data_IF_287775356697
#
_entry.id   IF_287775356697
#
_cell.length_a   1.000
_cell.length_b   1.000
_cell.length_c   1.000
_cell.angle_alpha   90.00
_cell.angle_beta   90.00
_cell.angle_gamma   90.00
#
_symmetry.space_group_name_H-M   'P 1'
#
loop_
_entity.id
_entity.type
_entity.pdbx_description
1 polymer ?
#
# COMPACT_ATOMS: atom_id res chain seq x y z
N UNK A 1 16.27 44.23 -43.40
CA UNK A 1 17.41 43.79 -42.37
C UNK A 1 16.48 43.40 -41.17
N UNK A 2 15.93 42.32 -41.13
CA UNK A 2 14.18 41.94 -39.79
C UNK A 2 14.86 41.52 -39.05
N UNK A 3 14.99 41.65 -37.59
CA UNK A 3 15.65 41.12 -36.51
C UNK A 3 14.39 40.04 -36.19
N UNK A 4 14.45 38.31 -36.11
CA UNK A 4 13.44 37.78 -36.38
C UNK A 4 13.88 37.46 -34.43
N UNK A 5 13.43 38.01 -33.47
CA UNK A 5 13.53 37.31 -32.01
C UNK A 5 12.84 35.98 -31.47
N UNK A 6 13.45 35.43 -31.16
CA UNK A 6 13.55 33.81 -30.59
C UNK A 6 12.42 33.74 -29.88
N UNK A 7 11.50 32.85 -30.11
CA UNK A 7 10.77 32.51 -29.14
C UNK A 7 11.19 31.94 -27.54
N UNK A 8 10.63 32.77 -26.37
CA UNK A 8 10.75 32.60 -25.24
C UNK A 8 10.61 30.91 -25.13
N UNK A 9 11.30 29.82 -24.85
CA UNK A 9 11.02 28.43 -24.17
C UNK A 9 10.72 28.90 -22.59
N UNK A 10 9.76 28.45 -22.39
CA UNK A 10 9.49 28.24 -21.08
C UNK A 10 9.73 27.04 -20.53
N UNK A 11 10.22 26.84 -19.76
CA UNK A 11 10.80 25.49 -18.76
C UNK A 11 9.21 24.87 -18.02
N UNK A 12 8.85 24.19 -18.45
CA UNK A 12 7.67 23.10 -17.52
C UNK A 12 8.04 23.38 -16.34
N UNK A 13 7.51 23.13 -14.87
CA UNK A 13 8.24 22.80 -13.21
C UNK A 13 8.36 21.69 -13.34
N UNK A 14 9.35 21.16 -13.50
CA UNK A 14 9.41 19.59 -13.64
C UNK A 14 9.18 18.92 -12.04
N UNK A 15 8.49 17.95 -11.60
CA UNK A 15 7.65 17.26 -10.72
C UNK A 15 7.90 17.98 -9.63
N UNK A 16 6.48 18.23 -9.19
CA UNK A 16 6.14 18.10 -8.21
C UNK A 16 5.28 16.25 -7.74
N UNK A 17 6.00 15.77 -7.28
CA UNK A 17 5.65 14.49 -6.07
C UNK A 17 7.08 14.11 -5.51
N UNK A 18 7.34 15.19 -4.05
CA UNK A 18 8.23 14.64 -3.56
C UNK A 18 7.48 13.62 -2.47
N UNK A 19 6.97 12.71 -2.92
CA UNK A 19 6.55 11.37 -1.95
C UNK A 19 7.36 11.87 -0.43
N UNK A 20 6.60 12.39 0.71
CA UNK A 20 7.23 12.26 1.97
C UNK A 20 7.53 10.61 2.46
N UNK A 21 8.92 10.37 2.33
CA UNK A 21 9.01 9.10 3.31
C UNK A 21 8.74 9.25 4.49
N UNK A 22 7.87 8.99 4.54
CA UNK A 22 6.68 8.54 6.26
C UNK A 22 8.60 8.31 7.22
N UNK A 23 8.59 9.14 8.30
CA UNK A 23 9.98 8.41 8.95
C UNK A 23 10.20 6.48 9.29
N UNK A 24 11.04 6.24 9.06
CA UNK A 24 11.15 4.96 9.77
C UNK A 24 11.66 4.61 11.05
N UNK A 25 10.59 4.75 12.01
CA UNK A 25 10.50 4.46 13.33
C UNK A 25 11.17 3.69 13.22
N UNK A 26 12.33 3.37 14.23
CA UNK A 26 13.13 2.39 14.71
C UNK A 26 12.78 1.02 14.95
N UNK A 27 13.48 0.14 14.64
CA UNK A 27 13.64 -1.37 15.35
C UNK A 27 11.59 -2.53 14.88
N UNK A 28 11.89 -3.13 14.09
CA UNK A 28 11.40 -4.00 14.14
C UNK A 28 12.11 -4.88 12.99
N UNK A 29 12.43 -6.67 13.12
CA UNK A 29 12.70 -7.44 12.41
C UNK A 29 12.51 -6.99 10.87
N UNK A 30 13.07 -7.51 10.03
CA UNK A 30 12.81 -7.32 8.77
C UNK A 30 11.06 -8.40 8.30
N UNK A 31 10.22 -7.98 8.80
CA UNK A 31 8.98 -7.89 8.07
C UNK A 31 9.14 -8.02 6.87
N UNK A 32 9.05 -8.95 5.83
CA UNK A 32 9.39 -9.06 4.01
C UNK A 32 7.86 -8.08 4.31
N UNK A 33 7.82 -7.15 3.75
CA UNK A 33 6.49 -6.54 3.71
C UNK A 33 5.94 -7.18 2.46
N UNK A 34 5.13 -8.49 3.13
CA UNK A 34 3.79 -9.23 2.07
C UNK A 34 3.22 -8.72 1.52
N UNK A 35 2.49 -8.41 0.21
CA UNK A 35 1.18 -7.58 -0.13
C UNK A 35 0.32 -8.87 -1.08
N UNK A 36 -0.50 -8.98 -0.09
CA UNK A 36 -2.01 -10.05 -0.78
C UNK A 36 -2.88 -9.47 -1.03
N UNK A 37 -3.73 -9.58 -2.53
CA UNK A 37 -4.93 -9.52 -2.83
C UNK A 37 -5.96 -10.35 -2.44
N UNK A 38 -6.56 -9.72 -1.65
CA UNK A 38 -8.10 -10.67 -1.17
C UNK A 38 -9.51 -9.99 -1.59
N UNK A 39 -10.37 -11.06 -2.19
CA UNK A 39 -11.35 -10.35 -3.31
C UNK A 39 -12.22 -9.99 -1.50
N UNK A 40 -12.94 -9.15 -1.95
CA UNK A 40 -13.92 -8.88 -0.51
C UNK A 40 -15.47 -9.41 -0.99
N UNK A 41 -15.82 -10.05 -1.49
CA UNK A 41 -16.73 -11.24 -1.69
C UNK A 41 -16.31 -11.99 -0.66
N UNK A 42 -17.71 -12.42 0.27
CA UNK A 42 -18.00 -13.07 1.27
C UNK A 42 -16.82 -12.76 2.36
N UNK A 43 -15.92 -12.22 2.81
CA UNK A 43 -15.38 -11.57 3.70
C UNK A 43 -15.70 -11.01 4.67
N UNK A 44 -16.07 -11.29 6.06
CA UNK A 44 -16.22 -10.46 7.09
C UNK A 44 -15.02 -9.68 7.63
N UNK A 45 -15.24 -8.29 7.72
CA UNK A 45 -14.12 -7.66 7.66
C UNK A 45 -13.45 -7.45 9.20
N UNK A 46 -14.59 -7.73 9.85
CA UNK A 46 -14.06 -8.48 11.76
C UNK A 46 -13.39 -9.36 12.28
N UNK A 47 -14.23 -10.39 11.38
CA UNK A 47 -13.09 -11.51 11.63
C UNK A 47 -11.56 -11.65 10.88
N UNK A 48 -11.56 -10.74 9.72
CA UNK A 48 -10.22 -10.41 8.85
C UNK A 48 -9.52 -9.80 9.90
N UNK A 49 -9.73 -8.68 10.25
CA UNK A 49 -9.15 -7.75 11.38
C UNK A 49 -8.48 -8.41 12.69
N UNK A 50 -9.54 -9.48 13.21
CA UNK A 50 -9.36 -10.13 14.52
C UNK A 50 -7.83 -11.07 14.27
N UNK A 51 -7.62 -12.13 12.82
CA UNK A 51 -7.02 -13.02 12.58
C UNK A 51 -5.54 -12.35 11.79
N UNK A 52 -5.82 -11.10 11.51
CA UNK A 52 -4.67 -10.16 11.41
C UNK A 52 -3.68 -10.09 12.32
N UNK A 53 -4.55 -9.09 13.47
CA UNK A 53 -4.36 -9.32 14.85
C UNK A 53 -3.81 -10.11 15.67
N UNK A 54 -3.97 -11.03 15.54
CA UNK A 54 -3.32 -13.06 16.10
C UNK A 54 -2.34 -13.07 15.24
N UNK A 55 -1.83 -12.66 13.87
CA UNK A 55 -0.85 -13.15 13.22
C UNK A 55 0.00 -12.22 12.95
N UNK A 56 -0.16 -10.96 12.97
CA UNK A 56 0.77 -10.12 12.60
C UNK A 56 0.68 -9.19 13.71
N UNK A 57 1.55 -9.26 15.04
CA UNK A 57 1.61 -8.50 16.18
C UNK A 57 2.40 -7.69 16.12
N UNK A 58 3.35 -7.96 15.10
CA UNK A 58 4.64 -6.76 14.72
C UNK A 58 4.00 -5.57 13.63
N UNK A 59 2.39 -5.81 13.65
CA UNK A 59 1.80 -5.01 12.75
C UNK A 59 1.21 -5.00 11.49
N UNK A 60 -0.02 -4.52 10.51
CA UNK A 60 -0.36 -4.63 9.47
C UNK A 60 -1.18 -3.88 8.60
N UNK A 61 -1.03 -3.70 7.32
CA UNK A 61 -1.36 -2.37 6.74
C UNK A 61 -2.79 -3.21 6.04
N UNK A 62 -4.18 -2.60 6.29
CA UNK A 62 -5.31 -3.27 5.02
C UNK A 62 -5.24 -1.87 4.25
N UNK A 63 -5.93 -2.21 2.91
CA UNK A 63 -6.38 -1.13 2.33
C UNK A 63 -7.10 -1.76 1.51
N UNK A 64 -8.41 -1.43 1.28
CA UNK A 64 -9.45 -1.53 0.33
C UNK A 64 -9.52 -0.91 -1.25
N UNK A 65 -9.37 -1.67 -1.55
CA UNK A 65 -9.24 -1.07 -3.37
C UNK A 65 -11.05 -1.31 -4.22
N UNK A 66 -12.05 -1.01 -4.37
CA UNK A 66 -13.15 -1.25 -5.08
C UNK A 66 -13.52 -2.81 -4.05
N UNK A 67 -13.62 -3.87 -4.76
CA UNK A 67 -13.88 -5.26 -4.23
C UNK A 67 -12.80 -5.78 -4.03
N UNK A 68 -11.56 -5.38 -3.80
CA UNK A 68 -10.22 -6.29 -3.27
C UNK A 68 -9.47 -4.92 -2.29
N UNK A 69 -9.49 -6.58 -0.65
CA UNK A 69 -8.70 -5.95 0.23
C UNK A 69 -7.41 -6.28 -0.09
N UNK A 70 -6.28 -5.58 -0.19
CA UNK A 70 -4.52 -5.47 -0.33
C UNK A 70 -4.35 -5.24 1.01
N UNK A 71 -3.51 -6.51 1.92
CA UNK A 71 -3.16 -6.80 3.15
C UNK A 71 -1.54 -7.02 2.84
N UNK A 72 -1.02 -5.70 3.57
CA UNK A 72 0.01 -6.00 3.58
C UNK A 72 0.93 -6.59 5.52
N UNK A 73 1.40 -7.43 5.39
CA UNK A 73 1.92 -8.37 6.70
C UNK A 73 3.65 -8.48 6.52
N UNK A 74 3.54 -9.45 7.55
CA UNK A 74 4.91 -9.84 7.71
C UNK A 74 5.52 -11.24 7.09
N UNK A 75 4.09 -11.76 6.95
CA UNK A 75 4.11 -13.00 6.48
C UNK A 75 2.63 -12.89 5.53
N UNK A 76 2.64 -14.47 4.33
CA UNK A 76 1.14 -14.17 3.88
C UNK A 76 -0.11 -14.73 4.73
N UNK A 77 -1.13 -14.65 4.51
CA UNK A 77 -2.28 -15.36 5.17
C UNK A 77 -2.36 -16.49 3.94
N UNK A 78 -2.94 -17.38 4.85
CA UNK A 78 -2.71 -18.84 3.86
C UNK A 78 -4.66 -18.66 3.10
N UNK A 79 -4.69 -19.36 2.68
CA UNK A 79 -6.10 -19.65 1.83
C UNK A 79 -7.29 -19.86 2.93
N UNK A 80 -6.62 -20.81 3.57
CA UNK A 80 -7.40 -21.52 4.96
C UNK A 80 -7.72 -20.09 6.16
N UNK A 81 -6.88 -19.13 6.47
CA UNK A 81 -6.82 -18.06 7.04
C UNK A 81 -8.53 -17.72 6.40
N UNK A 82 -7.95 -16.76 5.02
CA UNK A 82 -8.98 -16.18 4.55
C UNK A 82 -10.52 -17.34 4.55
N UNK A 83 -10.61 -18.30 4.54
CA UNK A 83 -11.76 -19.08 3.87
C UNK A 83 -12.53 -19.36 5.64
N UNK A 84 -11.94 -18.88 6.71
CA UNK A 84 -12.59 -19.17 8.00
C UNK A 84 -12.81 -17.51 8.19
N UNK A 85 -12.65 -16.70 7.20
CA UNK A 85 -13.10 -15.36 7.78
C UNK A 85 -14.09 -15.44 6.70
N UNK A 86 -14.93 -16.14 5.92
CA UNK A 86 -15.74 -16.13 5.55
C UNK A 86 -17.08 -16.38 6.40
#
# INVERSE_FOLDING_TARGET
>A
MGGLVQMFKRPFPKHLKKRQKLPQSTAELPCQNYEQKVGVVGIDPEKLVKKLELKFPCGFHVHMMHNTYIIQGCEPLTQTDLDECR
#
